data_IF_373790230673
#
_entry.id   IF_373790230673
#
_cell.length_a   1.000
_cell.length_b   1.000
_cell.length_c   1.000
_cell.angle_alpha   90.00
_cell.angle_beta   90.00
_cell.angle_gamma   90.00
#
_symmetry.space_group_name_H-M   'P 1'
#
loop_
_entity.id
_entity.type
_entity.pdbx_description
1 polymer ?
#
# COMPACT_ATOMS: atom_id res chain seq x y z
N UNK A 1 25.88 -5.38 31.11
CA UNK A 1 25.88 -5.71 30.35
C UNK A 1 24.04 -5.77 28.79
N UNK A 2 23.39 -5.43 30.11
CA UNK A 2 21.67 -5.80 29.16
C UNK A 2 21.17 -4.76 28.65
N UNK A 3 21.75 -3.45 29.05
CA UNK A 3 21.05 -2.07 28.00
C UNK A 3 21.73 -1.89 26.63
N UNK A 4 22.55 -1.85 25.98
CA UNK A 4 22.98 -1.54 25.15
C UNK A 4 22.61 -2.93 24.14
N UNK A 5 22.02 -3.35 24.58
CA UNK A 5 21.17 -4.53 23.19
C UNK A 5 19.44 -3.91 23.33
N UNK A 6 19.09 -2.80 24.66
CA UNK A 6 17.80 -3.01 24.10
C UNK A 6 17.45 -2.06 23.06
N UNK A 7 18.51 -0.63 23.31
CA UNK A 7 18.41 0.68 23.16
C UNK A 7 18.79 0.14 20.86
N UNK A 8 19.62 -0.36 21.03
CA UNK A 8 20.12 -1.65 19.58
C UNK A 8 18.65 -2.30 18.89
N UNK A 9 17.55 -2.72 19.81
CA UNK A 9 16.47 -2.95 18.68
C UNK A 9 15.42 -1.77 18.92
N UNK A 10 15.30 -1.46 19.69
CA UNK A 10 14.26 0.10 19.24
C UNK A 10 14.77 1.02 18.65
N UNK A 11 15.68 1.35 18.19
CA UNK A 11 16.44 2.20 16.89
C UNK A 11 16.71 1.24 15.99
N UNK A 12 16.91 -0.18 16.03
CA UNK A 12 16.81 -1.02 14.12
C UNK A 12 15.41 -1.02 14.09
N UNK A 13 14.60 -1.24 14.81
CA UNK A 13 13.15 -0.90 14.41
C UNK A 13 12.44 0.40 13.64
N UNK A 14 12.92 1.18 14.55
CA UNK A 14 12.11 2.61 14.01
C UNK A 14 13.34 3.44 12.43
N UNK A 15 14.55 2.94 12.76
CA UNK A 15 15.44 2.87 11.17
C UNK A 15 14.61 2.14 9.94
N UNK A 16 14.48 1.05 10.17
CA UNK A 16 13.62 -0.32 9.25
C UNK A 16 12.75 0.34 8.93
N UNK A 17 11.85 0.94 9.81
CA UNK A 17 10.20 1.85 9.51
C UNK A 17 10.63 2.73 8.58
N UNK A 18 11.48 3.48 8.43
CA UNK A 18 11.77 4.92 8.02
C UNK A 18 12.39 5.00 6.55
N UNK A 19 13.67 3.69 6.69
CA UNK A 19 14.26 3.49 5.50
C UNK A 19 14.65 2.18 5.06
N UNK A 20 13.28 1.46 5.05
CA UNK A 20 12.96 0.10 4.67
C UNK A 20 13.80 -0.46 3.26
N UNK A 21 13.98 -0.05 2.26
CA UNK A 21 14.84 -0.39 1.46
C UNK A 21 15.99 -0.44 1.51
N UNK A 22 16.85 1.17 2.07
CA UNK A 22 18.08 0.93 2.58
C UNK A 22 18.54 0.24 3.64
N UNK A 23 17.46 -0.07 4.35
CA UNK A 23 17.60 -1.33 6.05
C UNK A 23 18.04 -2.30 5.14
N UNK A 24 17.43 -2.71 4.21
CA UNK A 24 17.51 -4.19 3.19
C UNK A 24 18.95 -4.48 2.84
N UNK A 25 19.29 -3.07 2.68
CA UNK A 25 20.93 -3.07 1.79
C UNK A 25 21.82 -2.61 2.52
N UNK A 26 21.43 -2.35 3.71
CA UNK A 26 22.65 -2.45 5.53
C UNK A 26 22.56 -2.96 6.10
N UNK A 27 21.10 -3.78 6.75
CA UNK A 27 21.43 -4.69 7.43
C UNK A 27 21.93 -6.32 7.02
N UNK A 28 21.97 -6.54 5.79
CA UNK A 28 22.82 -7.44 4.70
C UNK A 28 24.15 -7.52 4.87
N UNK A 29 24.49 -6.18 5.43
CA UNK A 29 26.00 -5.77 5.67
C UNK A 29 26.78 -5.27 4.19
N UNK A 30 27.56 -4.90 4.27
CA UNK A 30 28.32 -4.64 3.03
C UNK A 30 29.32 -5.51 2.46
N UNK A 31 29.11 -6.54 3.27
CA UNK A 31 30.47 -7.96 3.31
C UNK A 31 29.03 -9.03 2.58
N UNK A 32 28.05 -8.70 3.01
CA UNK A 32 26.93 -9.80 2.34
C UNK A 32 26.49 -9.20 1.13
N UNK A 33 26.50 -8.55 0.46
CA UNK A 33 26.22 -8.31 -1.66
C UNK A 33 26.50 -9.67 -1.73
N UNK A 34 25.33 -10.67 -1.64
CA UNK A 34 25.74 -11.43 -2.99
C UNK A 34 25.51 -11.26 -4.18
N UNK A 35 26.02 -11.81 -5.13
CA UNK A 35 25.89 -11.21 -6.56
C UNK A 35 23.80 -11.70 -6.87
N UNK A 36 23.66 -12.84 -6.19
CA UNK A 36 22.12 -12.32 -6.06
C UNK A 36 21.27 -10.96 -5.84
N UNK A 37 21.68 -10.53 -4.61
CA UNK A 37 21.32 -9.05 -4.16
C UNK A 37 21.50 -8.14 -5.54
N UNK A 38 22.62 -7.91 -6.06
CA UNK A 38 22.72 -7.14 -7.41
C UNK A 38 21.73 -7.80 -8.87
N UNK A 39 22.01 -8.79 -8.43
CA UNK A 39 20.75 -9.55 -9.47
C UNK A 39 19.34 -9.05 -9.26
N UNK A 40 19.00 -9.30 -7.97
CA UNK A 40 17.30 -8.82 -7.48
C UNK A 40 17.14 -7.80 -8.02
N UNK A 41 18.12 -5.99 -8.09
CA UNK A 41 18.08 -5.01 -8.11
C UNK A 41 18.54 -4.71 -9.25
N UNK A 42 18.86 -5.43 -10.02
CA UNK A 42 18.56 -5.13 -11.81
C UNK A 42 17.64 -5.54 -12.32
N UNK A 43 17.40 -6.70 -12.41
CA UNK A 43 15.53 -7.28 -12.37
C UNK A 43 14.65 -6.41 -12.39
N UNK A 44 14.39 -5.90 -10.93
CA UNK A 44 13.36 -4.99 -10.26
C UNK A 44 13.87 -3.23 -11.23
N UNK A 45 15.23 -2.90 -10.99
CA UNK A 45 15.13 -1.80 -12.19
C UNK A 45 14.41 -1.86 -13.47
N UNK A 46 14.91 -3.08 -14.10
CA UNK A 46 14.35 -3.71 -15.46
C UNK A 46 13.31 -3.84 -15.71
N UNK A 47 12.37 -4.74 -15.05
CA UNK A 47 11.15 -5.48 -14.92
C UNK A 47 10.03 -4.62 -14.79
N UNK A 48 10.82 -4.19 -13.07
CA UNK A 48 9.59 -3.36 -12.17
C UNK A 48 9.41 -4.84 -11.07
N UNK A 49 10.18 -6.18 -11.52
CA UNK A 49 10.27 -7.02 -10.21
C UNK A 49 11.48 -8.29 -10.55
N UNK A 50 11.73 -9.07 -9.86
CA UNK A 50 13.07 -9.63 -9.70
C UNK A 50 12.10 -11.01 -9.18
N UNK A 51 12.73 -12.16 -9.92
CA UNK A 51 12.59 -13.72 -9.49
C UNK A 51 12.53 -13.92 -8.39
N UNK A 52 12.97 -13.10 -7.48
CA UNK A 52 12.87 -12.98 -5.55
C UNK A 52 11.32 -12.56 -5.64
N UNK A 53 10.65 -11.51 -5.88
CA UNK A 53 9.50 -11.18 -5.52
C UNK A 53 8.29 -11.83 -5.93
N UNK A 54 8.78 -12.98 -6.91
CA UNK A 54 7.76 -14.10 -7.04
C UNK A 54 7.71 -15.05 -5.91
N UNK A 55 8.23 -15.46 -5.11
CA UNK A 55 8.62 -16.14 -3.79
C UNK A 55 7.83 -15.29 -2.82
N UNK A 56 7.46 -14.27 -2.74
CA UNK A 56 7.47 -13.32 -1.59
C UNK A 56 5.96 -12.34 -2.03
N UNK A 57 5.15 -12.96 -3.49
CA UNK A 57 4.36 -12.01 -4.28
C UNK A 57 3.53 -11.15 -2.73
N UNK A 58 3.16 -11.59 -2.37
CA UNK A 58 2.31 -10.63 -1.31
C UNK A 58 2.82 -9.95 -0.71
N UNK A 59 4.25 -9.84 -0.50
CA UNK A 59 5.09 -8.77 0.27
C UNK A 59 5.08 -7.56 -0.57
N UNK A 60 5.59 -8.29 -1.76
CA UNK A 60 5.82 -7.45 -3.18
C UNK A 60 4.92 -6.28 -3.42
N UNK A 61 3.10 -7.28 -3.70
CA UNK A 61 2.31 -6.13 -3.79
C UNK A 61 1.79 -5.16 -2.84
N UNK A 62 2.20 -5.59 -1.51
CA UNK A 62 1.98 -4.68 -0.57
C UNK A 62 2.53 -3.62 -0.49
N UNK A 63 4.23 -3.71 -0.58
CA UNK A 63 5.44 -2.93 -0.64
C UNK A 63 4.82 -1.95 -1.81
N UNK A 64 4.63 -2.24 -3.00
CA UNK A 64 4.53 -1.64 -4.03
C UNK A 64 2.92 -0.62 -3.95
N UNK A 65 1.71 -1.12 -3.49
CA UNK A 65 0.12 -0.95 -4.23
C UNK A 65 0.31 -0.06 -2.46
N UNK A 66 0.54 -0.14 -1.26
CA UNK A 66 0.08 0.49 -0.27
C UNK A 66 0.53 2.13 -0.62
N UNK A 67 2.01 2.80 -0.47
CA UNK A 67 2.60 3.65 -0.87
C UNK A 67 1.91 4.71 -2.09
N UNK A 68 1.72 3.46 -3.40
CA UNK A 68 0.73 4.23 -4.53
C UNK A 68 -0.76 4.41 -4.11
N UNK A 69 -1.14 3.82 -3.12
CA UNK A 69 -2.85 4.52 -2.89
C UNK A 69 -2.48 5.17 -2.09
N UNK A 70 -1.64 4.98 -1.19
CA UNK A 70 -1.29 6.43 0.13
C UNK A 70 -0.98 7.78 -0.63
N UNK A 71 -0.28 7.98 -1.90
CA UNK A 71 0.15 8.87 -2.76
C UNK A 71 -1.18 9.54 -3.48
N UNK A 72 -1.93 8.83 -4.04
CA UNK A 72 -3.15 8.70 -4.71
C UNK A 72 -4.61 9.56 -4.01
N UNK A 73 -4.88 9.12 -2.69
CA UNK A 73 -5.58 9.43 -1.91
C UNK A 73 -4.76 10.86 -1.40
N UNK A 74 -3.72 11.41 -1.55
CA UNK A 74 -3.17 12.74 -0.67
C UNK A 74 -3.42 13.51 -2.35
N UNK A 75 -3.05 12.97 -3.60
CA UNK A 75 -2.74 14.08 -4.53
C UNK A 75 -4.07 14.20 -5.66
N UNK A 76 -4.82 13.57 -4.82
CA UNK A 76 -6.29 13.80 -6.03
C UNK A 76 -6.81 15.07 -6.20
N UNK A 77 -6.43 15.23 -7.40
CA UNK A 77 -6.99 16.34 -8.39
C UNK A 77 -8.46 16.69 -8.87
N UNK A 78 -9.16 15.22 -8.67
CA UNK A 78 -10.46 15.27 -9.09
C UNK A 78 -10.77 13.95 -8.93
N UNK A 79 -11.97 13.45 -9.21
CA UNK A 79 -13.27 12.11 -8.67
C UNK A 79 -13.37 11.52 -10.23
N UNK A 80 -12.82 10.20 -9.87
CA UNK A 80 -13.47 9.45 -10.95
C UNK A 80 -14.71 9.08 -11.61
N UNK A 81 -14.33 9.23 -12.91
CA UNK A 81 -16.00 8.99 -13.17
C UNK A 81 -17.02 7.88 -12.46
N UNK A 82 -16.40 6.74 -12.01
CA UNK A 82 -17.38 5.61 -11.39
C UNK A 82 -17.61 6.53 -10.28
N UNK A 83 -16.81 7.55 -9.56
CA UNK A 83 -18.05 7.56 -8.38
C UNK A 83 -18.80 8.77 -8.46
N UNK A 84 -18.92 9.37 -9.72
CA UNK A 84 -20.11 9.61 -9.93
C UNK A 84 -21.56 9.07 -9.72
N UNK A 85 -22.60 9.79 -9.00
CA UNK A 85 -23.96 8.93 -9.14
C UNK A 85 -25.16 9.74 -10.28
N UNK A 86 -25.91 9.21 -11.02
CA UNK A 86 -26.69 9.74 -11.88
C UNK A 86 -27.98 11.29 -10.49
N UNK A 87 -27.91 10.36 -9.21
CA UNK A 87 -28.42 11.29 -8.26
C UNK A 87 -27.84 12.29 -8.06
N UNK A 88 -26.72 12.90 -8.03
CA UNK A 88 -26.19 13.58 -7.37
C UNK A 88 -26.49 15.11 -8.25
N UNK A 89 -27.16 14.80 -9.29
CA UNK A 89 -27.61 15.77 -10.30
C UNK A 89 -25.88 16.27 -11.01
N UNK A 90 -26.80 16.43 -12.24
CA UNK A 90 -26.13 17.49 -13.31
C UNK A 90 -26.70 19.01 -13.51
N UNK A 91 -25.65 19.56 -14.49
CA UNK A 91 -26.26 21.32 -14.59
C UNK A 91 -27.46 21.18 -16.01
N UNK A 92 -27.49 22.18 -16.56
CA UNK A 92 -28.26 22.14 -17.88
C UNK A 92 -27.51 21.54 -19.49
N UNK A 93 -26.26 21.28 -19.01
CA UNK A 93 -25.62 20.92 -20.10
C UNK A 93 -25.13 19.28 -19.58
N UNK A 94 -25.66 18.66 -18.71
CA UNK A 94 -25.36 17.52 -18.30
C UNK A 94 -23.65 17.63 -18.20
N UNK A 95 -23.01 18.50 -17.65
CA UNK A 95 -21.82 18.17 -16.49
C UNK A 95 -22.42 18.05 -14.97
N UNK A 96 -21.15 17.47 -14.06
CA UNK A 96 -21.53 17.17 -12.98
C UNK A 96 -21.74 18.28 -12.29
N UNK A 97 -22.53 18.64 -11.02
CA UNK A 97 -22.47 20.23 -10.51
C UNK A 97 -21.51 20.24 -9.41
N UNK A 98 -21.17 21.16 -8.85
CA UNK A 98 -19.82 21.17 -8.04
C UNK A 98 -20.31 20.17 -6.79
N UNK A 99 -21.23 20.11 -6.31
CA UNK A 99 -22.13 19.47 -5.15
C UNK A 99 -21.87 17.70 -5.60
N UNK A 100 -22.17 17.03 -6.53
CA UNK A 100 -21.88 16.19 -7.09
C UNK A 100 -20.26 16.12 -7.41
N UNK A 101 -19.54 16.62 -7.99
CA UNK A 101 -17.97 16.89 -7.30
C UNK A 101 -17.61 16.05 -6.21
N UNK A 102 -18.10 17.32 -4.84
CA UNK A 102 -17.95 16.81 -3.86
C UNK A 102 -17.94 15.73 -3.10
N UNK A 103 -19.68 15.20 -3.30
CA UNK A 103 -19.65 13.95 -3.29
C UNK A 103 -18.96 12.36 -4.02
N UNK A 104 -19.00 13.15 -4.78
CA UNK A 104 -17.69 11.86 -5.32
C UNK A 104 -16.53 11.66 -4.98
N UNK A 105 -15.99 12.94 -4.75
CA UNK A 105 -14.64 13.20 -4.33
C UNK A 105 -14.78 12.21 -2.78
N UNK A 106 -15.88 12.32 -1.91
CA UNK A 106 -16.03 12.03 -0.42
C UNK A 106 -15.80 10.38 -0.91
N UNK A 107 -16.59 10.07 -1.99
CA UNK A 107 -16.39 8.52 -2.34
C UNK A 107 -15.28 7.61 -2.38
N UNK A 108 -14.57 8.52 -3.35
CA UNK A 108 -13.40 8.27 -3.25
C UNK A 108 -12.49 8.15 -2.63
N UNK A 109 -12.29 8.82 -1.54
CA UNK A 109 -11.48 9.57 -0.70
C UNK A 109 -11.77 7.73 0.64
N UNK A 110 -13.13 7.90 0.74
CA UNK A 110 -13.80 6.43 1.65
C UNK A 110 -13.30 5.19 0.91
N UNK A 111 -12.80 5.01 -0.17
CA UNK A 111 -12.51 3.94 -1.23
C UNK A 111 -11.43 3.52 -1.17
N UNK A 112 -10.32 4.90 -0.89
CA UNK A 112 -8.93 4.54 -1.19
C UNK A 112 -8.57 4.45 0.47
N UNK A 113 -8.97 4.84 1.47
CA UNK A 113 -9.29 4.38 3.02
C UNK A 113 -9.58 3.52 2.85
N UNK A 114 -10.07 2.54 2.71
CA UNK A 114 -10.69 1.08 2.86
C UNK A 114 -9.47 0.25 1.98
N UNK A 115 -9.00 -0.05 0.79
CA UNK A 115 -7.65 0.12 0.24
C UNK A 115 -6.70 0.26 1.29
N UNK A 116 -6.37 1.12 1.79
CA UNK A 116 -4.70 1.49 2.24
C UNK A 116 -5.53 0.94 3.61
N UNK A 117 -6.25 0.79 4.16
CA UNK A 117 -6.58 -0.16 5.31
C UNK A 117 -6.14 -1.51 5.15
N UNK A 118 -6.78 -1.67 4.36
CA UNK A 118 -6.85 -3.25 4.20
C UNK A 118 -5.57 -3.78 3.94
N UNK A 119 -4.56 -3.15 3.22
CA UNK A 119 -3.11 -3.37 2.78
C UNK A 119 -2.50 -2.88 4.03
N UNK A 120 -2.93 -1.99 5.09
CA UNK A 120 -2.07 -2.50 6.67
C UNK A 120 -2.40 -3.41 7.07
N UNK A 121 -3.53 -3.85 6.91
CA UNK A 121 -3.88 -5.08 7.74
C UNK A 121 -2.78 -6.16 6.88
N UNK A 122 -2.74 -6.30 6.04
CA UNK A 122 -2.18 -7.25 5.06
C UNK A 122 -0.30 -7.05 5.43
N UNK A 123 -0.13 -6.00 5.51
CA UNK A 123 1.30 -5.67 6.09
C UNK A 123 1.80 -5.82 7.85
N UNK A 124 0.90 -5.79 8.64
CA UNK A 124 1.13 -6.25 9.93
C UNK A 124 0.84 -7.77 9.85
N UNK A 125 -0.13 -8.80 9.07
CA UNK A 125 -0.08 -10.31 9.22
C UNK A 125 1.33 -10.66 8.66
N UNK A 126 1.64 -10.29 7.97
CA UNK A 126 3.57 -10.30 7.22
C UNK A 126 4.95 -10.37 8.45
N UNK A 127 4.43 -9.24 8.73
CA UNK A 127 5.46 -9.20 9.65
C UNK A 127 5.37 -9.49 11.13
N UNK A 128 3.75 -10.28 11.03
CA UNK A 128 3.80 -11.20 12.53
C UNK A 128 3.48 -9.94 13.53
N UNK A 129 2.62 -8.61 13.55
CA UNK A 129 2.36 -8.27 14.45
C UNK A 129 1.15 -7.48 14.73
N UNK A 130 0.37 -9.01 15.04
CA UNK A 130 -1.03 -9.24 15.44
C UNK A 130 -0.97 -10.07 16.69
N UNK A 131 -2.09 -10.28 17.32
CA UNK A 131 -2.85 -11.07 18.06
C UNK A 131 -3.95 -12.01 16.91
N UNK A 132 -2.99 -13.60 16.87
CA UNK A 132 -3.68 -14.49 15.31
C UNK A 132 -4.99 -15.01 15.90
N UNK A 133 -5.32 -14.79 17.65
CA UNK A 133 -6.26 -15.58 18.26
C UNK A 133 -7.69 -14.85 17.48
N UNK A 134 -7.30 -13.17 18.01
CA UNK A 134 -8.46 -12.14 18.25
C UNK A 134 -8.46 -11.38 16.68
N UNK A 135 -7.58 -11.27 16.11
CA UNK A 135 -7.28 -10.26 15.20
C UNK A 135 -7.69 -10.40 13.47
N UNK A 136 -6.94 -12.29 12.98
CA UNK A 136 -6.59 -12.19 11.85
C UNK A 136 -8.03 -12.66 11.26
N UNK A 137 -9.16 -12.69 11.45
CA UNK A 137 -10.39 -13.01 10.96
C UNK A 137 -10.89 -11.71 10.48
N UNK A 138 -10.48 -10.51 11.56
CA UNK A 138 -11.07 -9.10 11.13
C UNK A 138 -9.66 -8.75 9.99
N UNK A 139 -8.61 -8.84 9.81
CA UNK A 139 -7.42 -8.25 9.32
C UNK A 139 -7.82 -8.94 7.95
N UNK A 140 -7.81 -10.16 7.86
CA UNK A 140 -8.35 -11.18 6.37
C UNK A 140 -9.54 -10.88 5.80
N UNK A 141 -10.47 -10.21 6.34
CA UNK A 141 -11.54 -9.68 5.96
C UNK A 141 -11.23 -8.32 5.42
N UNK A 142 -10.84 -7.51 5.93
CA UNK A 142 -10.16 -5.93 5.42
C UNK A 142 -9.37 -6.44 4.36
N UNK A 143 -8.38 -7.52 4.49
CA UNK A 143 -7.47 -7.75 3.39
C UNK A 143 -8.06 -7.96 1.74
N UNK A 144 -9.35 -8.60 2.06
CA UNK A 144 -10.15 -9.37 1.09
C UNK A 144 -10.94 -8.08 0.52
N UNK A 145 -11.58 -7.22 1.56
CA UNK A 145 -12.39 -6.26 1.12
C UNK A 145 -11.27 -5.05 0.36
N UNK A 146 -10.24 -5.02 0.80
CA UNK A 146 -9.36 -4.02 -0.10
C UNK A 146 -8.97 -4.34 -1.79
N UNK A 147 -8.98 -5.60 -1.69
CA UNK A 147 -8.56 -6.49 -3.11
C UNK A 147 -9.91 -6.30 -4.21
N UNK A 148 -11.00 -6.57 -2.99
CA UNK A 148 -12.11 -6.41 -4.43
C UNK A 148 -12.42 -4.98 -4.96
N UNK A 149 -11.96 -3.85 -3.95
CA UNK A 149 -12.11 -2.63 -3.95
C UNK A 149 -11.45 -2.50 -5.19
N UNK A 150 -10.26 -2.83 -4.96
CA UNK A 150 -8.88 -2.59 -6.49
C UNK A 150 -9.76 -3.24 -7.60
N UNK A 151 -10.23 -4.38 -7.24
CA UNK A 151 -10.90 -5.04 -8.84
C UNK A 151 -12.13 -3.94 -9.39
N UNK A 152 -12.88 -3.64 -8.64
CA UNK A 152 -14.20 -2.84 -8.62
C UNK A 152 -14.12 -1.49 -9.66
N UNK A 153 -12.67 -0.67 -8.88
CA UNK A 153 -12.64 0.46 -9.56
C UNK A 153 -11.41 0.72 -9.89
N UNK A 154 -10.49 -0.64 -10.59
CA UNK A 154 -9.79 -0.72 -11.37
C UNK A 154 -9.02 0.63 -12.46
N UNK A 155 -10.44 0.69 -12.79
CA UNK A 155 -9.80 1.20 -14.90
C UNK A 155 -9.91 3.28 -13.61
N UNK A 156 -10.47 3.42 -12.93
CA UNK A 156 -10.64 5.15 -12.22
C UNK A 156 -9.04 5.29 -11.40
N UNK A 157 -7.94 4.42 -11.49
CA UNK A 157 -7.25 4.84 -10.77
C UNK A 157 -5.84 5.57 -11.85
N UNK A 158 -6.39 6.09 -13.03
CA UNK A 158 -5.12 6.34 -14.06
C UNK A 158 -5.77 7.99 -13.91
N UNK A 159 -6.21 8.29 -13.40
CA UNK A 159 -6.42 10.31 -13.89
C UNK A 159 -4.81 11.12 -13.54
#
# INVERSE_FOLDING_TARGET
MSENRMISRKTKKKFREKYYSLYRFVDQGWNKVRPSTIKHYYERAKHGYSYQDNWAMDSYMIETLLPMFENLKNDTHGAGMQFYLTEDGVDEVGNPTDSATEKALDRQQNVYGEIIYGLKCAKQVNDMDFDYKKDFEKMNNSVKRSFELIGEYFFTFWN
#
